data_IF_456970541648
#
_entry.id   IF_456970541648
#
_cell.length_a   1.000
_cell.length_b   1.000
_cell.length_c   1.000
_cell.angle_alpha   90.00
_cell.angle_beta   90.00
_cell.angle_gamma   90.00
#
_symmetry.space_group_name_H-M   'P 1'
#
loop_
_entity.id
_entity.type
_entity.pdbx_description
1 polymer ?
#
# COMPACT_ATOMS: atom_id res chain seq x y z
N UNK A 1 19.89 -6.12 -22.62
CA UNK A 1 20.51 -4.88 -21.40
C UNK A 1 19.44 -5.20 -20.51
N UNK A 2 20.21 -5.08 -19.24
CA UNK A 2 19.88 -4.86 -18.19
C UNK A 2 18.88 -4.24 -17.15
N UNK A 3 17.69 -4.69 -16.79
CA UNK A 3 16.44 -3.40 -16.60
C UNK A 3 17.26 -2.12 -15.98
N UNK A 4 18.30 -2.29 -15.01
CA UNK A 4 19.01 -1.09 -14.33
C UNK A 4 19.36 0.17 -15.86
N UNK A 5 20.20 -0.55 -16.61
CA UNK A 5 21.01 -0.35 -17.65
C UNK A 5 19.91 0.80 -18.66
N UNK A 6 18.69 -0.05 -18.84
CA UNK A 6 17.89 0.60 -19.81
C UNK A 6 16.98 1.53 -19.16
N UNK A 7 16.94 1.84 -17.88
CA UNK A 7 16.60 2.50 -17.06
C UNK A 7 17.59 3.71 -17.34
N UNK A 8 18.43 3.92 -16.83
CA UNK A 8 19.62 5.39 -17.22
C UNK A 8 19.65 5.56 -18.53
N UNK A 9 19.62 4.76 -19.41
CA UNK A 9 19.89 4.98 -20.96
C UNK A 9 18.20 5.88 -21.13
N UNK A 10 16.96 5.59 -20.35
CA UNK A 10 16.06 6.12 -20.82
C UNK A 10 15.65 7.47 -19.98
N UNK A 11 16.24 7.79 -18.89
CA UNK A 11 15.81 8.83 -18.12
C UNK A 11 16.61 10.63 -19.00
N UNK A 12 17.23 10.96 -19.76
CA UNK A 12 17.35 11.59 -20.05
C UNK A 12 15.75 11.95 -21.62
N UNK A 13 15.87 10.76 -22.03
CA UNK A 13 14.99 10.90 -22.85
C UNK A 13 13.63 11.04 -22.51
N UNK A 14 13.41 10.40 -21.21
CA UNK A 14 12.08 11.51 -20.42
C UNK A 14 12.26 12.52 -20.03
N UNK A 15 13.22 13.34 -18.96
CA UNK A 15 13.38 14.37 -19.00
C UNK A 15 12.81 15.18 -20.12
N UNK A 16 13.29 15.24 -21.29
CA UNK A 16 12.64 16.19 -22.54
C UNK A 16 11.65 15.91 -22.95
N UNK A 17 10.64 14.53 -22.28
CA UNK A 17 9.26 14.79 -22.75
C UNK A 17 8.50 15.48 -21.73
N UNK A 18 8.90 16.05 -20.46
CA UNK A 18 8.57 16.77 -19.21
C UNK A 18 9.14 18.12 -19.33
N UNK A 19 7.65 19.10 -19.71
CA UNK A 19 8.28 20.64 -19.07
C UNK A 19 8.70 20.53 -17.71
N UNK A 20 9.71 21.15 -17.52
CA UNK A 20 10.09 20.87 -16.16
C UNK A 20 10.45 21.72 -15.32
N UNK A 21 9.98 22.94 -14.59
CA UNK A 21 10.78 23.59 -13.53
C UNK A 21 12.51 22.99 -13.25
N UNK A 22 13.46 23.94 -13.09
CA UNK A 22 14.78 23.19 -12.97
C UNK A 22 14.90 23.00 -11.04
N UNK A 23 13.88 23.07 -10.29
CA UNK A 23 13.64 22.80 -9.04
C UNK A 23 13.53 21.23 -9.12
N UNK A 24 12.32 21.02 -9.99
CA UNK A 24 12.08 19.52 -10.14
C UNK A 24 12.91 18.27 -11.00
N UNK A 25 13.85 19.18 -11.71
CA UNK A 25 15.02 18.46 -12.30
C UNK A 25 15.81 18.20 -11.22
N UNK A 26 16.23 18.75 -10.92
CA UNK A 26 17.75 18.34 -9.25
C UNK A 26 17.29 17.11 -8.52
N UNK A 27 15.94 17.50 -8.56
CA UNK A 27 15.30 16.52 -7.56
C UNK A 27 15.51 14.89 -8.19
N UNK A 28 14.94 15.31 -9.44
CA UNK A 28 15.12 14.22 -10.22
C UNK A 28 16.58 13.69 -10.55
N UNK A 29 17.24 14.25 -10.86
CA UNK A 29 19.21 14.15 -11.30
C UNK A 29 19.48 13.65 -10.04
N UNK A 30 19.61 14.05 -9.13
CA UNK A 30 19.39 13.51 -7.88
C UNK A 30 18.98 12.29 -7.46
N UNK A 31 18.03 12.33 -7.66
CA UNK A 31 17.20 10.42 -7.55
C UNK A 31 17.72 9.39 -8.28
N UNK A 32 17.84 9.55 -9.90
CA UNK A 32 18.27 9.21 -10.57
C UNK A 32 20.02 8.26 -9.88
N UNK A 33 21.18 9.42 -9.88
CA UNK A 33 22.10 9.27 -8.95
C UNK A 33 21.88 8.33 -8.22
N UNK A 34 21.38 8.42 -7.16
CA UNK A 34 21.36 7.50 -5.91
C UNK A 34 20.80 5.66 -6.35
N UNK A 35 19.87 6.11 -7.30
CA UNK A 35 19.36 4.40 -8.24
C UNK A 35 20.21 4.06 -8.64
N UNK A 36 21.44 4.75 -9.38
CA UNK A 36 23.03 4.24 -10.30
C UNK A 36 23.72 3.60 -9.07
N UNK A 37 23.92 4.42 -8.40
CA UNK A 37 25.37 4.23 -6.93
C UNK A 37 24.40 2.50 -6.60
N UNK A 38 23.30 2.71 -6.07
CA UNK A 38 22.77 1.69 -5.17
C UNK A 38 22.26 0.62 -6.12
N UNK A 39 21.74 0.72 -7.23
CA UNK A 39 20.96 -0.34 -8.31
C UNK A 39 19.61 -0.74 -7.25
N UNK A 40 18.70 -1.97 -7.93
CA UNK A 40 18.16 -2.41 -6.80
C UNK A 40 18.56 -2.93 -5.66
N UNK A 41 17.85 -3.30 -4.60
CA UNK A 41 17.72 -4.04 -3.35
C UNK A 41 17.85 -5.29 -3.70
N UNK A 42 18.66 -6.05 -3.01
CA UNK A 42 19.60 -7.12 -2.58
C UNK A 42 19.37 -7.93 -1.55
N UNK A 43 19.21 -9.44 -1.67
CA UNK A 43 18.78 -9.96 0.21
C UNK A 43 20.47 -9.49 0.71
N UNK A 44 20.95 -9.40 0.54
CA UNK A 44 22.69 -8.88 1.58
C UNK A 44 22.00 -7.60 2.25
N UNK A 45 20.74 -6.31 2.14
CA UNK A 45 20.05 -5.46 2.71
C UNK A 45 19.16 -6.59 3.74
N UNK A 46 19.31 -5.70 5.06
CA UNK A 46 18.78 -6.38 6.22
C UNK A 46 17.17 -6.19 5.61
N UNK A 47 16.71 -5.32 5.01
CA UNK A 47 15.65 -4.87 4.76
C UNK A 47 14.83 -6.02 3.68
N UNK A 48 15.87 -6.31 3.54
CA UNK A 48 15.29 -7.30 1.90
C UNK A 48 16.00 -8.87 1.66
N UNK A 49 16.41 -9.30 3.24
CA UNK A 49 16.89 -10.27 3.41
C UNK A 49 15.79 -11.55 3.39
N UNK A 50 14.48 -11.12 2.74
CA UNK A 50 13.15 -12.59 2.89
C UNK A 50 12.83 -12.22 1.57
N UNK A 51 13.35 -11.18 1.04
CA UNK A 51 12.68 -10.69 -0.35
C UNK A 51 13.50 -10.71 -1.51
N UNK A 52 13.44 -11.30 -2.92
CA UNK A 52 13.88 -11.04 -3.98
C UNK A 52 13.21 -10.68 -5.26
N UNK A 53 14.17 -9.55 -5.56
CA UNK A 53 13.99 -9.32 -6.95
C UNK A 53 14.27 -9.73 -8.12
N UNK A 54 15.30 -10.87 -7.79
CA UNK A 54 15.82 -11.79 -9.01
C UNK A 54 14.59 -12.30 -10.11
N UNK A 55 13.62 -12.55 -9.83
CA UNK A 55 13.27 -13.25 -10.96
C UNK A 55 11.83 -11.72 -11.45
N UNK A 56 11.92 -11.05 -10.69
CA UNK A 56 10.74 -10.15 -11.46
C UNK A 56 11.85 -9.25 -12.44
N UNK A 57 13.38 -8.84 -11.91
CA UNK A 57 14.09 -8.34 -13.11
C UNK A 57 14.45 -8.47 -14.05
N UNK A 58 14.38 -9.90 -14.41
CA UNK A 58 14.15 -10.93 -15.75
C UNK A 58 13.56 -10.31 -16.46
N UNK A 59 12.08 -10.00 -16.55
CA UNK A 59 11.70 -9.58 -17.53
C UNK A 59 12.33 -8.00 -18.21
N UNK A 60 11.75 -8.05 -19.69
CA UNK A 60 12.51 -7.07 -20.38
C UNK A 60 11.02 -6.14 -20.26
N UNK A 61 10.41 -5.26 -19.73
CA UNK A 61 9.55 -4.40 -19.13
C UNK A 61 9.84 -2.91 -19.96
N UNK A 62 8.21 -2.66 -21.00
CA UNK A 62 8.53 -1.34 -21.16
C UNK A 62 8.54 -0.35 -19.79
N UNK A 63 9.02 0.59 -20.07
CA UNK A 63 9.59 1.68 -19.32
C UNK A 63 8.43 3.10 -19.65
N UNK A 64 8.00 2.99 -20.66
CA UNK A 64 6.56 4.40 -21.12
C UNK A 64 6.02 3.30 -21.29
N UNK A 65 4.40 3.22 -21.41
CA UNK A 65 3.38 3.29 -22.04
C UNK A 65 3.66 4.31 -23.15
N UNK A 66 3.00 3.60 -24.41
CA UNK A 66 3.19 4.66 -25.20
C UNK A 66 1.84 4.95 -25.92
N UNK A 67 0.62 4.18 -25.14
CA UNK A 67 -0.79 4.35 -25.64
C UNK A 67 -1.90 4.77 -24.55
N UNK A 68 -2.67 5.29 -24.65
CA UNK A 68 -3.82 5.12 -24.30
C UNK A 68 -4.76 3.96 -24.27
N UNK A 69 -4.94 2.83 -23.65
CA UNK A 69 -5.41 1.83 -23.40
C UNK A 69 -6.86 2.51 -23.19
N UNK A 70 -7.52 1.89 -24.23
CA UNK A 70 -9.67 2.26 -24.39
C UNK A 70 -9.61 0.79 -23.43
N UNK A 71 -10.29 1.28 -22.45
CA UNK A 71 -10.43 -0.16 -21.66
C UNK A 71 -12.29 0.14 -21.17
N UNK A 72 -13.12 -0.19 -21.97
CA UNK A 72 -14.66 -0.14 -21.20
C UNK A 72 -14.78 -0.34 -20.29
N UNK A 73 -16.00 0.74 -19.43
CA UNK A 73 -16.42 0.48 -18.23
C UNK A 73 -16.95 -0.64 -17.77
N UNK A 74 -17.49 -1.29 -18.82
CA UNK A 74 -17.83 -2.72 -18.64
C UNK A 74 -16.89 -3.48 -18.25
N UNK A 75 -15.67 -3.94 -18.55
CA UNK A 75 -14.76 -4.95 -18.26
C UNK A 75 -14.18 -4.38 -16.83
N UNK A 76 -13.73 -2.93 -16.13
CA UNK A 76 -13.91 -2.50 -15.03
C UNK A 76 -14.74 -2.65 -13.91
N UNK A 77 -15.96 -2.08 -14.35
CA UNK A 77 -17.10 -2.37 -13.50
C UNK A 77 -17.09 -3.00 -12.15
N UNK A 78 -16.92 -4.01 -12.39
CA UNK A 78 -16.83 -5.34 -11.35
C UNK A 78 -15.85 -4.86 -10.07
N UNK A 79 -15.01 -3.87 -10.41
CA UNK A 79 -13.34 -3.40 -9.63
C UNK A 79 -14.18 -2.35 -8.60
N UNK A 80 -15.04 -1.49 -9.02
CA UNK A 80 -15.55 -0.05 -8.14
C UNK A 80 -16.20 -0.37 -7.08
N UNK A 81 -16.57 0.11 -6.32
CA UNK A 81 -17.78 0.06 -4.86
C UNK A 81 -18.93 0.61 -5.39
N UNK A 82 -20.10 -0.28 -5.98
CA UNK A 82 -21.48 0.74 -6.79
C UNK A 82 -22.30 1.04 -5.84
N UNK A 83 -22.20 -0.04 -4.48
CA UNK A 83 -22.81 0.37 -3.26
C UNK A 83 -23.13 1.76 -2.53
N UNK A 84 -21.80 2.32 -2.60
CA UNK A 84 -21.67 3.55 -2.10
C UNK A 84 -21.56 4.72 -3.28
N UNK A 85 -21.38 6.20 -3.54
CA UNK A 85 -20.99 7.03 -4.29
C UNK A 85 -19.79 7.41 -3.73
N UNK A 86 -18.95 7.35 -4.57
CA UNK A 86 -16.94 7.65 -4.52
C UNK A 86 -16.42 8.61 -5.77
N UNK A 87 -15.28 9.60 -5.23
CA UNK A 87 -14.74 10.51 -6.15
C UNK A 87 -13.96 9.16 -7.06
N UNK A 88 -13.41 9.19 -8.02
CA UNK A 88 -12.58 8.26 -8.91
C UNK A 88 -11.68 9.15 -9.42
N UNK A 89 -10.48 8.28 -8.98
CA UNK A 89 -9.61 8.61 -9.89
C UNK A 89 -8.47 7.57 -10.41
N UNK A 90 -8.83 7.32 -12.15
CA UNK A 90 -8.58 5.37 -12.39
C UNK A 90 -7.45 6.50 -13.36
N UNK A 91 -6.23 5.24 -13.40
CA UNK A 91 -4.87 5.10 -14.22
C UNK A 91 -5.14 4.17 -14.90
N UNK A 92 -4.83 3.65 -16.10
CA UNK A 92 -4.74 2.59 -16.70
C UNK A 92 -3.03 2.65 -17.01
N UNK A 93 -2.61 1.62 -17.12
CA UNK A 93 -1.41 1.47 -17.65
C UNK A 93 -0.32 2.45 -16.86
N UNK A 94 -0.76 3.24 -16.13
CA UNK A 94 -0.01 4.45 -15.53
C UNK A 94 -0.56 5.97 -16.20
N UNK A 95 -1.46 5.80 -17.02
CA UNK A 95 -1.88 7.12 -17.33
C UNK A 95 -3.19 7.19 -16.95
N UNK A 96 -3.41 8.22 -16.39
CA UNK A 96 -4.88 9.01 -16.14
C UNK A 96 -5.97 8.41 -17.40
N UNK A 97 -7.23 8.01 -16.65
CA UNK A 97 -8.48 7.89 -17.43
C UNK A 97 -9.37 8.87 -16.96
N UNK A 98 -9.28 10.30 -17.98
CA UNK A 98 -10.71 10.83 -17.93
C UNK A 98 -11.88 10.57 -17.83
N UNK A 99 -12.13 9.11 -18.68
CA UNK A 99 -13.24 8.80 -18.90
C UNK A 99 -14.04 7.88 -17.81
N UNK A 100 -13.15 7.41 -16.88
CA UNK A 100 -13.36 6.40 -15.77
C UNK A 100 -13.21 7.24 -15.10
N UNK A 101 -12.98 7.95 -14.52
CA UNK A 101 -12.46 9.36 -13.18
C UNK A 101 -14.03 10.14 -13.02
N UNK A 102 -14.18 10.61 -11.79
CA UNK A 102 -14.81 11.49 -11.62
C UNK A 102 -14.25 13.19 -11.98
N UNK A 103 -15.00 14.09 -12.25
CA UNK A 103 -14.26 15.64 -13.13
C UNK A 103 -14.64 16.28 -12.12
N UNK A 104 -15.39 16.74 -10.85
CA UNK A 104 -16.07 17.61 -9.89
C UNK A 104 -15.62 16.75 -8.64
N UNK A 105 -15.19 17.61 -7.28
CA UNK A 105 -14.75 17.62 -6.54
C UNK A 105 -15.03 18.45 -5.11
N UNK A 106 -16.23 17.89 -5.14
CA UNK A 106 -16.71 19.14 -4.03
C UNK A 106 -16.10 19.80 -2.68
N UNK A 107 -15.60 21.15 -2.71
CA UNK A 107 -14.74 21.50 -2.03
C UNK A 107 -13.25 20.79 -2.00
N UNK A 108 -13.28 19.76 -2.56
CA UNK A 108 -11.39 19.36 -2.03
C UNK A 108 -10.80 19.72 -3.35
N UNK A 109 -9.05 19.94 -3.39
CA UNK A 109 -8.44 19.88 -4.87
C UNK A 109 -7.82 18.42 -4.87
N UNK A 110 -8.43 17.80 -6.22
CA UNK A 110 -7.93 16.54 -6.60
C UNK A 110 -7.62 16.07 -8.31
N UNK A 111 -6.56 15.74 -8.69
CA UNK A 111 -6.15 16.63 -9.86
C UNK A 111 -4.50 15.51 -9.94
N UNK A 112 -4.29 15.12 -11.36
CA UNK A 112 -3.23 14.48 -11.66
C UNK A 112 -1.85 14.81 -11.09
N UNK A 113 -0.78 14.07 -10.83
CA UNK A 113 0.37 14.46 -10.11
C UNK A 113 0.74 15.36 -11.11
N UNK A 114 0.91 14.90 -12.43
CA UNK A 114 1.73 15.81 -13.57
C UNK A 114 1.12 17.41 -13.50
N UNK A 115 -0.61 17.69 -13.25
CA UNK A 115 -0.75 18.57 -13.01
C UNK A 115 -0.10 19.42 -12.11
N UNK A 116 -0.05 19.29 -10.84
CA UNK A 116 0.52 19.67 -10.07
C UNK A 116 1.97 19.76 -9.51
N UNK A 117 2.78 19.26 -10.74
CA UNK A 117 3.91 19.58 -10.62
C UNK A 117 4.45 20.70 -11.62
N UNK A 118 3.41 20.67 -12.61
CA UNK A 118 3.67 21.45 -13.68
C UNK A 118 3.07 23.08 -13.88
N UNK A 119 1.43 23.07 -12.62
CA UNK A 119 1.14 24.42 -13.03
C UNK A 119 1.24 24.98 -11.40
N UNK A 120 1.58 26.52 -11.56
CA UNK A 120 1.83 27.68 -11.00
C UNK A 120 1.45 27.65 -9.49
N UNK A 121 -0.17 27.55 -9.35
CA UNK A 121 -0.94 27.66 -8.64
C UNK A 121 -0.58 26.85 -7.54
N UNK A 122 -0.31 26.00 -7.71
CA UNK A 122 0.06 24.49 -6.43
C UNK A 122 1.70 24.66 -6.23
N UNK A 123 3.23 25.11 -6.69
CA UNK A 123 4.10 25.25 -6.37
C UNK A 123 4.26 25.55 -5.13
N UNK A 124 3.85 26.51 -4.08
CA UNK A 124 3.80 26.32 -2.95
C UNK A 124 4.00 25.42 -1.94
N UNK A 125 2.58 24.69 -2.67
CA UNK A 125 2.23 23.66 -2.27
C UNK A 125 3.36 21.93 -2.29
N UNK A 126 3.95 22.15 -3.45
CA UNK A 126 4.87 21.02 -3.96
C UNK A 126 6.02 21.57 -3.23
N UNK A 127 6.42 22.56 -3.26
CA UNK A 127 7.77 23.02 -2.64
C UNK A 127 8.00 22.89 -1.07
N UNK A 128 6.55 22.26 0.06
CA UNK A 128 6.63 22.11 1.19
C UNK A 128 6.40 20.69 1.52
N UNK A 129 5.93 20.32 0.47
CA UNK A 129 5.21 18.88 0.39
C UNK A 129 5.71 17.32 -0.25
N UNK A 130 6.44 17.75 -1.47
CA UNK A 130 6.42 16.70 -2.46
C UNK A 130 8.04 16.54 -2.09
N UNK A 131 7.81 14.88 -1.89
CA UNK A 131 9.82 14.30 -1.63
C UNK A 131 10.65 14.84 -0.04
N UNK A 132 9.58 15.30 0.68
CA UNK A 132 10.10 15.97 2.41
C UNK A 132 9.95 14.67 3.02
N UNK A 133 9.21 13.77 2.89
CA UNK A 133 9.50 12.47 3.72
C UNK A 133 9.51 11.00 3.11
N UNK A 134 9.32 11.14 1.35
CA UNK A 134 10.24 10.16 1.20
C UNK A 134 11.75 9.89 1.42
N UNK A 135 11.81 8.52 1.45
CA UNK A 135 13.05 7.92 1.97
C UNK A 135 14.16 8.44 0.85
N UNK A 136 15.19 8.89 0.52
CA UNK A 136 16.10 8.92 -0.47
C UNK A 136 17.32 7.68 -0.09
N UNK A 137 16.91 6.96 0.71
CA UNK A 137 17.74 5.98 1.02
C UNK A 137 17.40 4.69 0.59
N UNK A 138 15.92 4.42 0.44
CA UNK A 138 15.48 3.68 -0.18
C UNK A 138 15.48 3.98 -1.64
N UNK A 139 16.16 2.77 -2.45
CA UNK A 139 16.60 3.07 -3.65
C UNK A 139 15.17 2.79 -5.22
N UNK A 140 14.32 2.51 -4.90
CA UNK A 140 13.34 2.09 -5.28
C UNK A 140 12.55 3.50 -5.01
N UNK A 141 12.14 3.92 -4.23
CA UNK A 141 11.57 5.24 -3.97
C UNK A 141 12.48 6.38 -4.62
N UNK A 142 13.53 6.22 -5.01
CA UNK A 142 14.77 7.41 -5.30
C UNK A 142 14.16 6.91 -7.32
N UNK A 143 14.26 5.50 -7.04
CA UNK A 143 13.61 5.48 -8.49
C UNK A 143 12.62 5.59 -9.31
N UNK A 144 11.75 5.85 -8.31
CA UNK A 144 10.49 6.21 -8.42
C UNK A 144 9.88 7.71 -8.50
N UNK A 145 11.07 8.32 -7.68
CA UNK A 145 11.49 10.12 -7.62
C UNK A 145 11.58 10.49 -9.39
N UNK A 146 12.75 9.57 -9.64
CA UNK A 146 13.49 9.86 -10.89
C UNK A 146 12.21 9.56 -12.20
N UNK A 147 11.62 9.20 -11.92
CA UNK A 147 10.30 8.61 -13.62
C UNK A 147 8.94 9.37 -12.89
N UNK A 148 8.73 9.81 -11.30
CA UNK A 148 7.43 9.89 -11.19
C UNK A 148 7.12 11.43 -12.48
N UNK A 149 5.72 11.11 -13.00
CA UNK A 149 4.92 12.06 -13.91
C UNK A 149 3.66 11.34 -13.57
N UNK A 150 3.07 10.89 -13.14
CA UNK A 150 1.58 10.72 -12.99
C UNK A 150 1.16 9.98 -11.23
N UNK A 151 0.15 10.09 -11.25
CA UNK A 151 -0.38 9.60 -10.02
C UNK A 151 -1.48 11.14 -9.66
N UNK A 152 -1.93 10.75 -7.94
CA UNK A 152 -2.78 11.36 -7.52
C UNK A 152 -2.35 12.58 -6.66
N UNK A 153 -3.07 13.12 -7.11
CA UNK A 153 -2.29 14.61 -5.93
C UNK A 153 -3.87 14.97 -5.34
N UNK A 154 -3.75 14.89 -4.26
CA UNK A 154 -5.29 15.06 -3.19
C UNK A 154 -4.98 15.98 -2.09
N UNK A 155 -5.26 17.32 -2.16
CA UNK A 155 -5.52 18.30 -1.09
C UNK A 155 -6.78 18.74 -0.55
N UNK A 156 -6.93 18.12 0.37
CA UNK A 156 -8.02 18.62 1.34
C UNK A 156 -8.24 19.80 2.50
N UNK A 157 -8.62 20.43 2.42
CA UNK A 157 -8.37 21.85 3.27
C UNK A 157 -8.66 21.65 4.52
N UNK A 158 -8.00 23.00 5.26
CA UNK A 158 -8.63 22.73 6.52
C UNK A 158 -10.27 22.62 6.71
N UNK A 159 -10.50 21.76 8.24
CA UNK A 159 -12.05 21.93 8.24
C UNK A 159 -13.04 21.15 7.73
N UNK A 160 -12.51 20.54 6.76
CA UNK A 160 -13.39 19.61 5.83
C UNK A 160 -13.61 18.26 5.90
N UNK A 161 -14.61 18.26 6.14
CA UNK A 161 -14.95 16.54 6.49
C UNK A 161 -15.53 16.21 5.21
N UNK A 162 -14.90 14.89 4.08
CA UNK A 162 -15.52 14.80 3.07
C UNK A 162 -15.86 13.26 2.99
N UNK A 163 -17.16 13.70 2.90
CA UNK A 163 -18.76 13.21 2.47
C UNK A 163 -18.51 11.40 2.18
N UNK A 164 -17.35 11.55 0.92
CA UNK A 164 -17.51 10.33 -0.08
C UNK A 164 -15.97 9.95 -0.16
N UNK A 165 -15.92 8.65 0.25
CA UNK A 165 -14.67 8.28 0.02
C UNK A 165 -13.46 8.56 -1.78
N UNK A 166 -12.85 8.79 -1.59
CA UNK A 166 -11.67 8.88 -2.76
C UNK A 166 -11.41 7.48 -3.48
N UNK A 167 -11.58 6.68 -4.48
CA UNK A 167 -11.15 5.55 -5.04
C UNK A 167 -10.31 6.12 -6.29
N UNK A 168 -8.99 5.55 -5.95
CA UNK A 168 -7.78 5.74 -6.99
C UNK A 168 -7.33 4.07 -7.12
N UNK A 169 -7.78 4.00 -8.26
CA UNK A 169 -7.75 2.92 -9.07
C UNK A 169 -6.36 2.84 -9.84
N UNK A 170 -5.85 1.87 -9.83
CA UNK A 170 -4.82 1.40 -10.80
C UNK A 170 -5.19 -0.12 -11.46
N UNK A 171 -5.05 0.64 -13.00
CA UNK A 171 -5.36 -0.77 -13.69
C UNK A 171 -4.11 -0.84 -14.95
N UNK A 172 -4.16 -2.55 -14.71
CA UNK A 172 -2.71 -2.95 -15.52
C UNK A 172 -3.27 -3.86 -16.79
N UNK A 173 -2.91 -3.20 -18.13
CA UNK A 173 -3.61 -4.27 -18.99
C UNK A 173 -2.12 -4.88 -19.71
N UNK A 174 -1.09 -4.49 -19.78
CA UNK A 174 -0.14 -5.10 -20.27
C UNK A 174 -0.06 -5.67 -21.76
N UNK A 175 -0.72 -4.74 -22.41
CA UNK A 175 -1.24 -4.96 -23.82
C UNK A 175 -0.33 -5.65 -24.68
N UNK A 176 0.92 -5.93 -24.38
CA UNK A 176 1.93 -6.64 -25.85
C UNK A 176 3.27 -7.08 -25.25
N UNK A 177 3.51 -6.43 -23.62
CA UNK A 177 4.96 -6.62 -23.39
C UNK A 177 4.63 -6.40 -21.83
N UNK A 178 5.82 -6.68 -20.89
CA UNK A 178 5.83 -6.70 -19.58
C UNK A 178 6.25 -5.16 -19.08
N UNK A 179 5.36 -4.60 -18.31
CA UNK A 179 5.09 -2.85 -18.17
C UNK A 179 5.25 -2.58 -16.67
N UNK A 180 6.51 -1.62 -16.91
CA UNK A 180 6.83 -0.88 -15.65
C UNK A 180 5.99 0.55 -15.27
N UNK A 181 5.08 0.65 -14.51
CA UNK A 181 4.47 1.95 -13.63
C UNK A 181 4.60 2.22 -12.70
N UNK A 182 4.99 3.70 -12.63
CA UNK A 182 5.82 4.44 -11.19
C UNK A 182 4.45 5.51 -10.77
N UNK A 183 3.77 5.25 -10.41
CA UNK A 183 2.60 6.26 -9.63
C UNK A 183 3.01 6.92 -8.57
N UNK A 184 3.37 8.13 -8.49
CA UNK A 184 3.44 9.45 -7.34
C UNK A 184 2.12 9.75 -6.62
N UNK A 185 2.06 9.27 -5.66
CA UNK A 185 0.88 9.91 -4.76
C UNK A 185 1.18 10.81 -3.87
N UNK A 186 0.52 12.44 -3.62
CA UNK A 186 0.91 13.03 -2.58
C UNK A 186 -0.68 13.63 -1.81
N UNK A 187 -0.27 12.95 -1.16
CA UNK A 187 -2.29 13.44 -0.21
C UNK A 187 -2.12 14.00 0.90
N UNK A 188 -2.84 15.54 1.25
CA UNK A 188 -2.54 16.56 2.48
C UNK A 188 -3.78 16.84 2.80
N UNK A 189 -3.72 16.40 4.11
CA UNK A 189 -4.77 16.57 4.90
C UNK A 189 -5.20 17.45 5.58
N UNK A 190 -6.12 18.63 5.92
CA UNK A 190 -5.58 19.70 6.29
C UNK A 190 -5.85 19.85 7.88
N UNK A 191 -5.84 20.43 8.85
CA UNK A 191 -6.00 20.86 9.89
C UNK A 191 -7.71 20.73 10.31
N UNK A 192 -8.11 19.44 11.41
CA UNK A 192 -9.34 18.82 11.78
C UNK A 192 -10.49 18.56 10.54
N UNK A 193 -9.54 18.15 9.36
CA UNK A 193 -10.17 17.44 8.04
C UNK A 193 -10.80 15.84 8.33
N UNK A 194 -11.22 15.42 7.61
CA UNK A 194 -11.03 13.83 7.43
C UNK A 194 -11.37 12.98 5.98
N UNK A 195 -10.80 12.50 5.58
CA UNK A 195 -11.15 11.48 4.55
C UNK A 195 -10.41 10.55 4.57
N UNK A 196 -11.32 9.14 3.70
CA UNK A 196 -11.43 7.90 3.63
C UNK A 196 -10.66 8.05 2.26
N UNK A 197 -9.55 7.01 2.22
CA UNK A 197 -9.37 6.68 0.38
C UNK A 197 -8.85 4.96 0.34
N UNK A 198 -9.23 5.08 -0.77
CA UNK A 198 -9.08 3.49 -0.85
C UNK A 198 -8.74 3.20 -2.48
N UNK A 199 -6.97 2.24 -2.35
CA UNK A 199 -6.39 2.57 -3.20
C UNK A 199 -6.52 1.06 -3.59
N UNK A 200 -6.44 0.87 -5.09
CA UNK A 200 -6.27 -0.25 -6.01
C UNK A 200 -5.73 -0.78 -7.02
N UNK A 201 -4.63 -1.85 -6.61
CA UNK A 201 -4.00 -2.26 -8.17
C UNK A 201 -4.47 -3.08 -8.45
N UNK A 202 -5.03 -3.33 -9.40
CA UNK A 202 -5.74 -4.58 -10.34
C UNK A 202 -5.15 -4.49 -11.56
N UNK A 203 -4.21 -5.77 -12.03
CA UNK A 203 -4.30 -6.77 -13.36
C UNK A 203 -5.32 -7.03 -14.15
N UNK A 204 -5.47 -7.09 -15.25
CA UNK A 204 -6.63 -7.28 -16.10
C UNK A 204 -6.23 -8.33 -17.07
N UNK A 205 -4.93 -8.98 -17.32
CA UNK A 205 -4.63 -9.75 -18.04
C UNK A 205 -3.53 -10.39 -17.03
N UNK A 206 -2.83 -11.43 -17.90
CA UNK A 206 -1.54 -11.99 -17.26
C UNK A 206 -0.28 -11.93 -17.45
N UNK A 207 -0.09 -10.84 -18.30
CA UNK A 207 1.01 -10.25 -18.97
C UNK A 207 1.71 -9.71 -17.47
N UNK A 208 3.14 -9.98 -17.21
CA UNK A 208 3.82 -9.10 -16.34
C UNK A 208 3.89 -7.73 -15.99
N UNK A 209 3.79 -7.17 -15.07
CA UNK A 209 3.65 -5.81 -14.89
C UNK A 209 4.82 -6.06 -13.57
N UNK A 210 5.46 -4.88 -13.54
CA UNK A 210 5.98 -4.95 -12.31
C UNK A 210 5.55 -2.82 -11.74
N UNK A 211 4.50 -2.74 -10.56
CA UNK A 211 4.06 -1.90 -9.99
C UNK A 211 5.38 -1.03 -8.96
N UNK A 212 5.94 0.58 -9.40
CA UNK A 212 6.89 0.59 -8.20
C UNK A 212 6.23 1.92 -7.96
N UNK A 213 5.12 2.05 -6.75
CA UNK A 213 4.23 2.70 -5.90
C UNK A 213 5.22 3.60 -5.26
N UNK A 214 5.04 4.76 -5.13
CA UNK A 214 5.15 5.71 -3.69
C UNK A 214 4.25 6.87 -3.07
N UNK A 215 3.96 6.76 -2.22
CA UNK A 215 2.61 7.48 -2.00
C UNK A 215 2.98 8.40 -0.51
N UNK A 216 3.18 9.80 -0.67
CA UNK A 216 3.27 10.73 0.88
C UNK A 216 2.01 11.71 1.31
N UNK A 217 1.99 10.52 2.61
CA UNK A 217 0.81 11.47 3.25
C UNK A 217 0.88 12.31 4.30
N UNK A 218 0.25 13.54 4.14
CA UNK A 218 0.32 14.81 5.34
C UNK A 218 -0.56 14.83 6.11
N UNK A 219 -0.74 14.13 7.32
CA UNK A 219 -2.26 15.21 7.95
C UNK A 219 -1.67 15.51 9.04
N UNK A 220 -2.22 16.57 9.36
CA UNK A 220 -1.73 18.01 9.49
C UNK A 220 -3.01 17.90 11.19
N UNK A 221 -2.74 18.43 11.98
CA UNK A 221 -3.54 19.11 13.21
C UNK A 221 -4.71 18.09 13.26
N UNK A 222 -5.17 17.41 14.42
CA UNK A 222 -6.35 16.93 13.94
C UNK A 222 -7.03 16.18 13.04
N UNK A 223 -6.17 16.26 11.96
CA UNK A 223 -6.81 15.61 10.92
C UNK A 223 -6.77 13.98 11.03
N UNK A 224 -7.50 13.30 10.15
CA UNK A 224 -8.21 11.81 10.61
C UNK A 224 -8.38 11.48 8.62
N UNK A 225 -7.42 10.15 8.75
CA UNK A 225 -7.11 9.59 7.63
C UNK A 225 -7.76 8.07 8.00
N UNK A 226 -8.47 7.76 7.08
CA UNK A 226 -8.82 6.15 6.75
C UNK A 226 -8.48 5.68 5.54
N UNK A 227 -6.95 4.94 5.46
CA UNK A 227 -6.20 4.78 3.83
C UNK A 227 -6.66 3.05 3.97
N UNK A 228 -7.23 2.65 2.97
CA UNK A 228 -7.29 1.28 2.88
C UNK A 228 -6.64 0.93 1.27
N UNK A 229 -6.11 0.05 1.45
CA UNK A 229 -5.01 -0.70 0.03
C UNK A 229 -5.72 -2.02 -0.19
N UNK A 230 -6.03 -2.16 -1.60
CA UNK A 230 -6.76 -3.72 -2.13
C UNK A 230 -5.49 -4.23 -2.74
N UNK A 231 -4.99 -4.95 -3.00
CA UNK A 231 -3.92 -5.63 -3.78
C UNK A 231 -4.69 -7.25 -3.96
N UNK A 232 -5.06 -7.60 -4.95
CA UNK A 232 -5.49 -8.70 -5.06
C UNK A 232 -5.25 -8.74 -7.65
N UNK A 233 -4.20 -8.91 -7.70
CA UNK A 233 -3.51 -8.96 -9.20
C UNK A 233 -3.01 -10.39 -9.46
N UNK A 234 -3.37 -10.61 -10.59
CA UNK A 234 -3.10 -12.39 -11.05
C UNK A 234 -1.47 -12.22 -10.59
N UNK A 235 -0.87 -13.72 -11.10
CA UNK A 235 0.36 -14.06 -10.65
C UNK A 235 1.42 -13.89 -11.57
N UNK A 236 1.35 -12.85 -12.61
CA UNK A 236 2.34 -12.04 -12.83
C UNK A 236 2.88 -10.48 -12.51
N UNK A 237 1.77 -10.59 -12.10
CA UNK A 237 2.12 -8.30 -11.32
C UNK A 237 2.67 -8.96 -9.91
N UNK A 238 3.51 -7.57 -9.84
CA UNK A 238 4.65 -7.36 -8.99
C UNK A 238 4.07 -6.04 -8.80
N UNK A 239 4.32 -5.47 -7.06
CA UNK A 239 3.92 -4.79 -6.30
C UNK A 239 4.67 -4.46 -5.08
N UNK A 240 5.74 -3.41 -5.68
CA UNK A 240 6.70 -2.47 -4.54
C UNK A 240 5.62 -1.19 -3.86
N UNK A 241 5.03 -1.00 -3.00
CA UNK A 241 4.19 -0.10 -2.40
C UNK A 241 5.05 0.70 -1.68
N UNK A 242 5.65 1.72 -1.41
CA UNK A 242 6.50 2.99 -0.53
C UNK A 242 5.26 3.47 -0.39
N UNK A 243 4.71 3.73 1.27
CA UNK A 243 4.28 4.77 1.92
C UNK A 243 4.61 4.92 2.74
N UNK A 244 4.59 6.66 2.62
CA UNK A 244 5.51 7.65 4.47
C UNK A 244 4.03 8.52 4.63
N UNK A 245 4.30 8.82 5.55
CA UNK A 245 2.93 8.99 6.88
C UNK A 245 3.98 10.20 7.46
N UNK A 246 3.28 11.75 7.58
CA UNK A 246 3.82 12.11 8.20
C UNK A 246 2.53 12.94 9.40
N UNK A 247 2.56 12.50 10.65
CA UNK A 247 1.53 13.25 11.65
C UNK A 247 2.09 14.33 12.02
N UNK A 248 1.27 15.31 12.20
CA UNK A 248 1.49 16.37 13.26
C UNK A 248 0.50 16.32 14.66
N UNK A 249 0.32 17.12 15.36
CA UNK A 249 -0.25 16.99 16.80
C UNK A 249 -1.88 16.44 16.77
N UNK A 250 -2.32 15.56 17.04
CA UNK A 250 -3.56 14.73 17.89
C UNK A 250 -3.89 14.31 16.19
N UNK A 251 -3.29 14.10 15.47
CA UNK A 251 -3.41 13.39 14.00
C UNK A 251 -4.01 11.83 14.63
N UNK A 252 -5.15 11.95 13.85
CA UNK A 252 -5.25 9.79 13.26
C UNK A 252 -5.26 9.68 11.76
N UNK A 253 -4.18 8.43 12.00
CA UNK A 253 -3.95 7.71 10.64
C UNK A 253 -4.41 6.92 10.86
N UNK A 254 -5.25 6.10 9.91
CA UNK A 254 -4.99 4.18 9.60
C UNK A 254 -4.88 4.06 8.52
N UNK A 255 -3.86 2.83 8.54
CA UNK A 255 -3.76 2.21 7.21
C UNK A 255 -4.32 1.02 7.15
N UNK A 256 -5.03 0.47 6.55
CA UNK A 256 -5.47 -1.20 6.45
C UNK A 256 -5.22 -1.83 4.93
N UNK A 257 -4.39 -3.04 4.86
CA UNK A 257 -3.91 -3.43 3.81
C UNK A 257 -4.37 -4.61 3.69
N UNK A 258 -4.89 -4.90 2.39
CA UNK A 258 -5.48 -6.37 1.82
C UNK A 258 -5.08 -7.19 1.24
N UNK A 259 -4.10 -7.69 1.06
CA UNK A 259 -2.82 -8.59 -0.17
C UNK A 259 -3.58 -9.91 -0.29
N UNK A 260 -3.97 -10.39 -1.37
CA UNK A 260 -4.62 -11.26 -2.22
C UNK A 260 -4.51 -12.19 -3.31
N UNK A 261 -3.11 -11.42 -3.90
CA UNK A 261 -2.99 -11.91 -5.00
C UNK A 261 -1.48 -11.03 -5.40
N UNK A 262 -1.11 -11.18 -7.01
CA UNK A 262 -0.06 -10.85 -7.32
C UNK A 262 1.32 -12.38 -6.90
N UNK A 263 2.20 -11.89 -7.86
CA UNK A 263 3.42 -12.66 -8.04
C UNK A 263 4.56 -12.17 -6.68
N UNK A 264 4.76 -11.12 -6.44
CA UNK A 264 5.30 -10.16 -5.37
C UNK A 264 4.76 -9.44 -5.35
N UNK A 265 4.43 -9.17 -4.22
CA UNK A 265 3.55 -8.13 -2.83
C UNK A 265 4.65 -7.15 -2.10
N UNK A 266 5.15 -5.49 -1.94
CA UNK A 266 5.81 -5.73 -1.13
C UNK A 266 5.54 -4.30 -0.40
N UNK A 267 4.74 -3.98 0.34
CA UNK A 267 4.35 -2.88 1.25
C UNK A 267 5.42 -2.60 2.33
N UNK A 268 5.74 -1.46 1.74
CA UNK A 268 7.02 -0.52 2.91
C UNK A 268 5.78 0.85 3.50
N UNK A 269 5.43 0.40 4.63
CA UNK A 269 4.67 1.61 5.62
C UNK A 269 5.72 2.71 6.98
N UNK A 270 6.01 3.53 6.32
CA UNK A 270 6.76 4.65 7.17
C UNK A 270 5.63 5.08 8.00
N UNK A 271 5.17 5.32 9.18
CA UNK A 271 5.24 6.31 10.11
C UNK A 271 6.44 7.03 10.55
N UNK A 272 5.76 8.79 10.78
CA UNK A 272 6.30 9.73 11.49
C UNK A 272 5.44 10.93 12.35
N UNK A 273 6.08 10.57 13.76
CA UNK A 273 5.22 11.26 14.46
C UNK A 273 5.75 12.44 14.95
N UNK A 274 5.74 13.96 14.22
CA UNK A 274 6.21 15.43 14.65
C UNK A 274 4.91 15.63 15.44
N UNK A 275 4.38 15.46 16.05
CA UNK A 275 3.31 15.85 16.99
C UNK A 275 2.75 15.25 17.95
N UNK A 276 2.61 15.94 19.15
CA UNK A 276 1.88 14.60 20.12
C UNK A 276 0.21 14.23 20.29
N UNK A 277 0.27 13.08 20.93
CA UNK A 277 -0.93 12.92 21.21
C UNK A 277 -1.70 12.03 19.91
N UNK A 278 -0.48 11.57 19.08
CA UNK A 278 -0.55 11.02 17.58
C UNK A 278 -1.01 9.61 17.77
N UNK A 279 -1.98 9.03 16.67
CA UNK A 279 -2.38 7.56 17.21
C UNK A 279 -2.51 6.80 15.75
N UNK A 280 -1.57 6.48 15.36
CA UNK A 280 -1.56 5.44 14.02
C UNK A 280 -1.49 3.84 14.17
N UNK A 281 -2.84 3.46 13.37
CA UNK A 281 -3.25 2.23 12.86
C UNK A 281 -2.19 1.52 11.53
N UNK A 282 -2.55 0.19 11.92
CA UNK A 282 -1.29 -0.55 10.77
C UNK A 282 -1.93 -1.72 10.85
N UNK A 283 -3.00 -1.82 9.97
CA UNK A 283 -3.83 -3.26 9.95
C UNK A 283 -3.59 -4.20 8.52
N UNK A 284 -3.80 -5.56 8.84
CA UNK A 284 -3.33 -6.15 6.98
C UNK A 284 -3.75 -7.48 7.29
N UNK A 285 -4.50 -7.79 6.32
CA UNK A 285 -4.27 -8.97 5.82
C UNK A 285 -4.00 -9.83 4.42
N UNK A 286 -3.30 -10.80 4.70
CA UNK A 286 -2.82 -11.89 3.96
C UNK A 286 -3.05 -13.04 3.33
N UNK A 287 -3.94 -13.35 2.33
CA UNK A 287 -4.56 -14.89 1.86
C UNK A 287 -3.67 -15.08 0.47
N UNK A 288 -2.88 -15.82 0.77
CA UNK A 288 -2.08 -16.29 -0.79
C UNK A 288 -1.68 -17.82 -0.85
N UNK A 289 -1.43 -17.95 -1.61
CA UNK A 289 -1.08 -19.76 -1.98
C UNK A 289 -0.31 -19.38 -3.28
N UNK A 290 -0.29 -20.87 -3.66
CA UNK A 290 0.72 -21.23 -4.11
C UNK A 290 2.30 -20.95 -4.53
N UNK A 291 2.56 -19.82 -5.72
CA UNK A 291 4.23 -19.90 -5.39
C UNK A 291 4.16 -17.93 -4.90
N UNK A 292 2.85 -17.50 -4.74
CA UNK A 292 2.71 -16.20 -4.33
C UNK A 292 3.85 -15.78 -2.89
N UNK A 293 4.21 -14.33 -3.31
CA UNK A 293 4.90 -13.89 -2.04
C UNK A 293 4.85 -12.17 -1.39
N UNK A 294 4.19 -12.24 -0.36
CA UNK A 294 3.93 -10.83 0.47
C UNK A 294 4.63 -10.54 1.53
N UNK A 295 5.42 -9.66 1.13
CA UNK A 295 6.23 -9.04 2.71
C UNK A 295 5.55 -7.26 3.31
N UNK A 296 5.37 -7.24 4.04
CA UNK A 296 5.09 -6.41 5.06
C UNK A 296 6.18 -5.94 5.71
N UNK A 297 6.54 -4.64 5.47
CA UNK A 297 7.66 -3.60 5.48
C UNK A 297 6.92 -2.61 6.99
N UNK A 298 7.31 -2.52 8.32
CA UNK A 298 6.58 -1.58 8.47
C UNK A 298 7.77 -0.70 9.52
N UNK A 299 7.56 0.93 9.51
CA UNK A 299 8.54 1.05 10.57
C UNK A 299 7.51 2.21 11.27
N UNK A 300 7.07 2.86 12.50
CA UNK A 300 6.86 3.57 13.10
C UNK A 300 7.93 4.20 13.74
N UNK A 301 7.85 5.71 13.70
CA UNK A 301 8.99 6.57 14.40
C UNK A 301 8.37 7.43 15.48
N UNK A 302 7.99 7.15 16.83
CA UNK A 302 7.71 8.34 18.19
C UNK A 302 8.84 9.12 17.77
N UNK A 303 8.63 10.49 17.63
CA UNK A 303 9.76 12.05 18.20
C UNK A 303 9.12 12.19 19.14
N UNK A 304 7.17 12.18 19.75
CA UNK A 304 6.97 12.85 20.61
C UNK A 304 6.44 12.45 21.73
N UNK A 305 6.50 12.81 22.49
CA UNK A 305 4.99 12.37 23.98
C UNK A 305 3.89 12.13 23.88
N UNK A 306 3.60 10.97 24.54
CA UNK A 306 1.64 11.15 24.66
C UNK A 306 1.66 10.07 23.29
N UNK A 307 1.92 9.91 22.11
CA UNK A 307 1.64 8.62 20.96
C UNK A 307 1.23 7.43 21.40
N UNK A 308 0.29 6.84 20.26
CA UNK A 308 -0.27 5.80 20.19
C UNK A 308 -0.06 4.86 18.81
N UNK A 309 0.94 3.76 18.68
CA UNK A 309 0.51 3.24 17.45
C UNK A 309 0.18 2.25 17.44
N UNK A 310 -0.89 1.13 17.33
CA UNK A 310 -1.22 -0.16 16.73
C UNK A 310 -1.33 -0.64 15.41
N UNK A 311 -0.63 -2.25 15.65
CA UNK A 311 -0.20 -2.83 14.78
C UNK A 311 -0.79 -4.44 14.32
N UNK A 312 -1.98 -4.61 13.95
CA UNK A 312 -2.53 -6.02 13.62
C UNK A 312 -2.54 -7.02 12.20
N UNK A 313 -1.61 -7.84 12.08
CA UNK A 313 -1.28 -8.56 11.03
C UNK A 313 -1.45 -9.58 10.72
N UNK A 314 -2.80 -10.55 9.86
CA UNK A 314 -3.23 -11.28 10.27
C UNK A 314 -2.90 -12.02 8.52
N UNK A 315 -1.92 -13.26 8.91
CA UNK A 315 -1.87 -13.84 7.05
C UNK A 315 -2.23 -15.52 7.50
N UNK A 316 -2.57 -15.51 6.17
CA UNK A 316 -3.38 -17.25 6.22
C UNK A 316 -2.39 -17.77 4.52
N UNK A 317 -1.81 -18.44 4.89
CA UNK A 317 -0.64 -18.70 3.57
C UNK A 317 -0.92 -20.84 3.29
N UNK A 318 -0.89 -20.84 2.42
CA UNK A 318 -0.89 -22.12 1.63
C UNK A 318 -0.29 -22.74 0.47
N UNK A 319 -0.20 -23.43 0.00
CA UNK A 319 0.45 -24.31 -1.03
C UNK A 319 2.38 -24.03 -0.26
N UNK A 320 3.18 -23.10 -1.74
CA UNK A 320 4.11 -22.66 -1.43
C UNK A 320 4.75 -21.48 -1.28
N UNK A 321 3.39 -20.75 -1.17
CA UNK A 321 3.51 -19.29 -0.16
C UNK A 321 4.51 -18.64 0.82
N UNK A 322 4.87 -17.78 0.36
CA UNK A 322 5.45 -17.10 1.41
C UNK A 322 5.59 -15.58 2.05
N UNK A 323 5.56 -15.42 3.02
CA UNK A 323 4.63 -14.25 3.89
C UNK A 323 6.12 -13.99 4.81
N UNK A 324 6.52 -12.72 4.23
CA UNK A 324 7.28 -11.37 5.38
C UNK A 324 6.42 -10.63 6.30
N UNK A 325 7.12 -10.24 7.43
CA UNK A 325 6.28 -9.42 8.45
C UNK A 325 7.74 -8.93 8.69
N UNK A 326 8.03 -7.96 8.55
CA UNK A 326 9.32 -7.12 9.28
C UNK A 326 8.48 -5.48 9.88
N UNK A 327 8.53 -5.88 10.65
CA UNK A 327 8.02 -4.24 11.76
C UNK A 327 8.67 -3.76 12.71
N UNK A 328 9.06 -2.34 12.42
CA UNK A 328 10.07 -2.08 13.65
C UNK A 328 9.29 -0.68 14.22
N UNK A 329 9.60 -0.69 15.46
CA UNK A 329 8.84 0.50 16.49
C UNK A 329 9.90 0.80 16.79
N UNK A 330 10.37 2.29 16.19
CA UNK A 330 11.16 3.42 16.63
C UNK A 330 11.11 4.82 17.86
N UNK A 331 11.14 4.03 18.79
CA UNK A 331 10.99 5.48 19.87
C UNK A 331 12.28 6.23 20.57
N UNK A 332 12.03 7.54 20.49
CA UNK A 332 13.22 8.42 20.66
C UNK A 332 12.97 9.00 22.05
N UNK A 333 14.17 9.62 22.67
CA UNK A 333 14.41 9.66 24.17
C UNK A 333 13.03 10.58 24.58
N UNK A 334 12.49 11.22 23.57
CA UNK A 334 11.73 12.37 24.27
C UNK A 334 10.03 12.32 23.88
N UNK A 335 10.39 10.75 23.22
CA UNK A 335 8.64 10.18 23.25
C UNK A 335 8.00 9.74 24.58
N UNK A 336 8.10 10.05 25.77
CA UNK A 336 8.17 9.80 26.77
C UNK A 336 6.10 9.05 26.41
N UNK A 337 5.94 8.25 27.42
CA UNK A 337 4.37 8.03 27.30
C UNK A 337 3.96 7.37 26.01
N UNK A 338 4.93 6.63 25.44
CA UNK A 338 4.14 6.08 23.86
C UNK A 338 3.31 4.66 24.71
N UNK A 339 2.96 4.66 23.70
CA UNK A 339 2.13 3.64 23.55
C UNK A 339 2.16 2.70 22.25
N UNK A 340 2.97 1.53 21.91
CA UNK A 340 2.93 0.79 21.16
C UNK A 340 3.12 -0.58 20.92
N UNK A 341 2.01 -1.16 20.18
CA UNK A 341 1.83 -2.17 20.30
C UNK A 341 1.67 -3.12 18.77
N UNK A 342 2.65 -4.16 18.74
CA UNK A 342 2.88 -4.59 17.59
C UNK A 342 2.57 -6.32 16.90
N UNK A 343 1.34 -6.47 16.49
CA UNK A 343 1.06 -8.19 16.21
C UNK A 343 0.89 -8.77 15.26
N UNK A 344 1.65 -10.11 15.22
CA UNK A 344 1.58 -10.85 13.03
C UNK A 344 1.22 -11.90 13.53
N UNK A 345 0.40 -12.06 13.49
CA UNK A 345 -0.78 -14.04 13.71
C UNK A 345 -0.76 -14.52 12.20
N UNK A 346 0.01 -15.73 12.18
CA UNK A 346 -0.47 -16.43 10.90
C UNK A 346 -0.78 -17.77 10.91
N UNK A 347 -1.22 -18.28 10.25
CA UNK A 347 -1.82 -19.67 9.92
C UNK A 347 -1.09 -20.21 8.27
N UNK A 348 -0.41 -21.12 8.99
CA UNK A 348 -0.09 -22.04 7.44
C UNK A 348 -1.15 -23.33 7.40
N UNK A 349 -1.43 -23.13 6.64
CA UNK A 349 -2.26 -24.39 5.77
C UNK A 349 -1.87 -25.49 5.21
N UNK A 350 -0.14 -24.80 4.49
CA UNK A 350 0.38 -26.43 4.19
C UNK A 350 2.17 -26.83 4.56
N UNK A 351 2.68 -27.70 4.57
CA UNK A 351 3.98 -28.27 5.32
C UNK A 351 5.17 -26.81 4.41
N UNK A 352 4.47 -26.35 2.94
CA UNK A 352 5.78 -25.56 2.15
C UNK A 352 5.34 -24.24 2.25
N UNK A 353 4.25 -23.72 2.51
CA UNK A 353 3.95 -22.25 3.25
C UNK A 353 5.06 -21.76 4.22
N UNK A 354 5.25 -20.45 4.25
CA UNK A 354 6.30 -19.72 4.98
C UNK A 354 5.76 -19.10 5.78
N UNK A 355 6.32 -18.44 6.72
CA UNK A 355 6.49 -17.02 7.00
C UNK A 355 7.54 -16.58 7.79
N UNK A 356 8.08 -15.46 7.48
CA UNK A 356 9.47 -14.76 8.26
C UNK A 356 8.65 -13.91 8.73
N UNK A 357 8.64 -13.83 10.25
CA UNK A 357 8.43 -12.52 11.04
C UNK A 357 9.63 -12.33 12.27
N UNK A 358 10.19 -10.71 11.95
CA UNK A 358 10.92 -10.07 12.48
C UNK A 358 10.40 -8.69 13.10
N UNK A 359 9.66 -8.93 14.29
CA UNK A 359 9.48 -8.06 15.00
C UNK A 359 10.12 -7.12 15.79
N UNK A 360 10.54 -5.89 15.84
CA UNK A 360 11.87 -4.90 16.34
C UNK A 360 11.63 -4.03 17.34
N UNK A 361 11.62 -3.50 18.14
CA UNK A 361 11.86 -2.56 19.17
C UNK A 361 12.83 -1.79 19.51
N UNK A 362 12.91 -0.53 19.17
CA UNK A 362 14.20 0.23 19.38
C UNK A 362 13.74 1.43 20.42
N UNK A 363 13.74 1.68 21.75
CA UNK A 363 13.28 2.17 22.39
C UNK A 363 14.62 3.24 23.46
N UNK A 364 14.45 3.84 23.49
CA UNK A 364 15.72 4.87 24.05
C UNK A 364 14.70 5.87 25.20
N UNK A 365 13.23 5.92 25.05
CA UNK A 365 12.27 6.43 26.46
C UNK A 365 12.37 5.36 27.57
N UNK A 366 12.49 5.95 28.54
CA UNK A 366 11.79 5.27 30.26
C UNK A 366 10.64 5.10 30.06
N UNK A 367 9.35 5.63 30.32
CA UNK A 367 8.32 5.38 30.33
C UNK A 367 7.70 5.65 29.30
N UNK A 368 7.84 4.10 28.95
CA UNK A 368 6.65 3.35 27.35
C UNK A 368 6.07 2.36 28.25
N UNK A 369 4.64 2.10 27.10
CA UNK A 369 4.56 0.78 27.29
C UNK A 369 4.43 0.02 25.28
N UNK A 370 5.37 -0.29 25.52
CA UNK A 370 5.86 -1.10 23.93
C UNK A 370 5.72 -2.95 24.06
N UNK A 371 5.08 -3.61 23.68
CA UNK A 371 4.95 -4.60 23.26
C UNK A 371 4.90 -5.45 21.64
N UNK A 372 5.52 -6.14 21.06
CA UNK A 372 5.42 -7.26 19.96
C UNK A 372 5.02 -8.32 20.65
N UNK A 373 3.99 -9.12 19.34
CA UNK A 373 3.94 -10.29 19.89
C UNK A 373 3.77 -11.12 18.11
N UNK A 374 4.21 -12.59 18.08
CA UNK A 374 4.55 -13.03 16.79
C UNK A 374 3.92 -14.29 17.07
N UNK A 375 2.46 -14.53 16.24
CA UNK A 375 2.47 -16.83 16.51
C UNK A 375 2.52 -16.89 14.85
N UNK A 376 2.76 -18.20 14.77
CA UNK A 376 2.93 -19.19 13.57
C UNK A 376 1.89 -20.58 13.79
N UNK A 377 1.20 -20.80 13.48
CA UNK A 377 0.48 -21.74 13.75
C UNK A 377 0.19 -22.69 12.39
N UNK A 378 -1.01 -23.41 13.18
CA UNK A 378 -2.22 -24.12 11.88
C UNK A 378 -3.33 -23.65 12.42
N UNK A 379 -4.63 -24.60 11.93
CA UNK A 379 -5.77 -24.32 12.22
C UNK A 379 -6.40 -25.35 13.18
N UNK A 380 -7.05 -24.75 14.73
CA UNK A 380 -7.21 -25.38 15.54
C UNK A 380 -7.93 -26.77 15.20
N UNK A 381 -7.36 -27.90 14.93
CA UNK A 381 -8.10 -29.41 15.15
C UNK A 381 -8.83 -29.83 15.85
N UNK A 382 -9.44 -29.46 17.26
CA UNK A 382 -10.00 -29.06 17.95
C UNK A 382 -11.49 -28.79 17.64
N UNK A 383 -11.18 -27.48 17.19
CA UNK A 383 -11.98 -26.75 16.46
C UNK A 383 -12.82 -27.21 15.17
N UNK A 384 -11.75 -27.29 14.47
CA UNK A 384 -12.48 -28.11 13.02
C UNK A 384 -13.37 -29.39 13.50
N UNK A 385 -12.91 -30.14 14.52
CA UNK A 385 -13.50 -31.48 14.42
C UNK A 385 -15.19 -31.39 15.44
N UNK A 386 -14.97 -30.44 16.51
CA UNK A 386 -16.42 -29.80 16.69
C UNK A 386 -17.30 -29.39 16.18
N UNK A 387 -16.89 -28.75 15.05
CA UNK A 387 -17.76 -28.13 13.82
C UNK A 387 -18.10 -29.38 12.72
N UNK A 388 -17.44 -30.21 12.73
CA UNK A 388 -17.37 -31.56 11.72
C UNK A 388 -18.70 -32.39 12.66
N UNK A 389 -18.70 -32.54 14.00
CA UNK A 389 -19.43 -33.05 14.61
C UNK A 389 -20.86 -32.69 14.63
N UNK A 390 -20.83 -31.14 14.62
CA UNK A 390 -22.53 -30.41 14.32
C UNK A 390 -22.97 -30.31 13.01
N UNK A 391 -21.91 -31.36 11.85
CA UNK A 391 -22.44 -31.45 10.41
C UNK A 391 -22.15 -30.43 9.64
N UNK A 392 -21.23 -29.44 9.93
CA UNK A 392 -20.44 -28.29 9.04
C UNK A 392 -19.17 -29.12 7.75
N UNK A 393 -19.44 -29.24 6.77
CA UNK A 393 -18.77 -29.74 6.29
C UNK A 393 -17.25 -29.12 6.40
N UNK A 394 -15.95 -30.19 6.24
CA UNK A 394 -14.32 -30.04 6.78
C UNK A 394 -14.52 -28.55 6.16
N UNK A 395 -14.70 -28.50 4.73
CA UNK A 395 -14.37 -27.38 3.91
C UNK A 395 -14.83 -26.26 4.65
N UNK A 396 -16.30 -25.96 4.69
CA UNK A 396 -17.29 -24.91 5.05
C UNK A 396 -16.13 -24.65 6.70
N UNK A 397 -15.89 -25.19 7.73
CA UNK A 397 -15.46 -25.02 9.24
C UNK A 397 -14.33 -24.98 8.75
N UNK A 398 -13.41 -25.25 7.93
CA UNK A 398 -12.11 -24.58 7.42
C UNK A 398 -12.10 -23.10 7.33
N UNK A 399 -13.08 -22.65 6.21
CA UNK A 399 -13.48 -21.57 5.84
C UNK A 399 -13.56 -20.34 7.16
N UNK A 400 -14.71 -20.85 8.01
CA UNK A 400 -15.16 -19.99 8.96
C UNK A 400 -14.27 -19.80 9.97
N UNK A 401 -13.49 -20.64 10.15
CA UNK A 401 -12.61 -20.36 11.21
C UNK A 401 -11.02 -19.29 10.43
N UNK A 402 -11.09 -19.70 9.56
CA UNK A 402 -9.80 -18.27 8.87
C UNK A 402 -9.94 -17.29 8.72
N UNK A 403 -11.83 -17.15 8.25
CA UNK A 403 -12.79 -16.07 8.70
C UNK A 403 -12.52 -15.04 9.54
N UNK A 404 -12.95 -16.27 10.70
CA UNK A 404 -12.98 -15.88 11.80
C UNK A 404 -11.53 -14.89 12.62
N UNK A 405 -10.60 -15.72 12.20
CA UNK A 405 -8.70 -15.35 12.65
C UNK A 405 -8.96 -13.56 11.85
N UNK A 406 -9.91 -14.22 10.43
CA UNK A 406 -9.45 -12.53 10.29
C UNK A 406 -10.42 -11.46 10.74
N UNK A 407 -11.49 -11.87 11.09
CA UNK A 407 -12.45 -10.71 11.65
C UNK A 407 -11.99 -9.46 12.85
N UNK A 408 -11.15 -9.66 13.11
CA UNK A 408 -10.48 -8.56 14.22
C UNK A 408 -10.31 -7.36 12.96
N UNK A 409 -9.58 -7.49 11.53
CA UNK A 409 -9.01 -6.44 10.87
C UNK A 409 -10.08 -6.27 10.18
N UNK A 410 -11.10 -7.19 9.78
CA UNK A 410 -12.17 -6.74 9.05
C UNK A 410 -13.22 -5.87 9.84
N UNK A 411 -13.28 -5.86 10.68
CA UNK A 411 -14.01 -5.25 11.76
C UNK A 411 -13.13 -3.65 11.88
N UNK A 412 -12.44 -3.51 11.80
CA UNK A 412 -11.79 -2.17 11.54
C UNK A 412 -12.04 -1.45 10.40
N UNK A 413 -12.90 -1.83 9.17
CA UNK A 413 -12.93 -1.69 8.18
C UNK A 413 -14.10 -0.54 8.71
N UNK A 414 -14.01 0.72 8.47
CA UNK A 414 -15.29 2.28 8.65
C UNK A 414 -16.49 2.01 7.62
N UNK A 415 -15.89 1.53 6.37
CA UNK A 415 -16.84 1.65 5.05
C UNK A 415 -17.64 0.51 5.07
N UNK A 416 -19.46 0.56 4.94
CA UNK A 416 -19.91 -1.04 5.25
C UNK A 416 -19.54 -2.02 3.56
N UNK A 417 -19.50 -1.11 2.62
CA UNK A 417 -19.60 -1.37 1.69
C UNK A 417 -18.62 -1.94 1.27
N UNK A 418 -17.45 -1.52 1.30
CA UNK A 418 -15.97 -2.06 1.40
C UNK A 418 -15.68 -3.43 2.61
N UNK A 419 -16.21 -3.11 3.53
CA UNK A 419 -16.15 -4.08 4.66
C UNK A 419 -17.20 -5.27 3.92
N UNK A 420 -17.81 -5.32 3.48
CA UNK A 420 -18.63 -6.21 2.45
C UNK A 420 -17.95 -7.02 1.22
N UNK A 421 -17.35 -6.11 0.71
CA UNK A 421 -16.38 -6.60 -0.32
C UNK A 421 -15.58 -7.30 0.25
N UNK A 422 -14.75 -7.06 0.60
CA UNK A 422 -13.32 -7.69 1.39
C UNK A 422 -13.85 -9.34 1.90
N UNK A 423 -15.28 -8.49 2.70
CA UNK A 423 -15.71 -10.30 2.78
C UNK A 423 -16.05 -10.85 2.05
N UNK A 424 -16.30 -10.82 0.72
CA UNK A 424 -17.07 -11.56 -0.44
C UNK A 424 -15.45 -12.05 -1.02
N UNK A 425 -14.44 -11.34 -1.37
CA UNK A 425 -13.07 -11.27 -1.66
C UNK A 425 -12.35 -12.70 -1.06
N UNK A 426 -12.83 -12.29 0.11
CA UNK A 426 -12.43 -13.68 1.39
C UNK A 426 -12.81 -14.93 1.42
N UNK A 427 -14.44 -14.77 1.54
CA UNK A 427 -14.98 -15.97 1.27
C UNK A 427 -15.08 -16.91 -0.08
N UNK A 428 -14.76 -15.30 -1.06
CA UNK A 428 -13.78 -16.56 -2.74
C UNK A 428 -12.46 -17.28 -2.28
N UNK A 429 -11.97 -16.65 -1.90
CA UNK A 429 -10.22 -16.92 -1.63
C UNK A 429 -10.43 -18.50 -0.58
N UNK A 430 -11.17 -18.66 0.23
CA UNK A 430 -11.36 -19.66 0.87
C UNK A 430 -12.04 -20.46 0.27
N UNK A 431 -12.60 -20.55 -0.70
CA UNK A 431 -13.06 -21.74 -2.16
C UNK A 431 -14.83 -21.50 -1.23
N UNK A 432 -15.66 -21.16 -0.38
CA UNK A 432 -16.97 -21.16 0.23
C UNK A 432 -17.67 -19.54 -0.50
N UNK A 433 -18.83 -20.47 -0.42
CA UNK A 433 -20.02 -19.41 -0.64
C UNK A 433 -20.89 -18.64 0.43
N UNK A 434 -20.61 -17.88 1.09
CA UNK A 434 -20.62 -17.52 2.43
C UNK A 434 -21.95 -17.10 2.23
N UNK A 435 -23.13 -17.79 2.55
CA UNK A 435 -24.41 -17.42 2.64
C UNK A 435 -25.19 -16.72 3.93
N UNK A 436 -24.49 -16.04 3.98
CA UNK A 436 -24.96 -14.81 5.89
C UNK A 436 -24.92 -13.63 4.83
N UNK A 437 -26.09 -12.80 4.47
CA UNK A 437 -26.51 -11.58 3.97
C UNK A 437 -26.06 -11.24 6.07
N UNK A 438 -25.21 -10.33 6.20
CA UNK A 438 -24.67 -9.84 7.14
C UNK A 438 -24.79 -7.99 7.07
#
# INVERSE_FOLDING_TARGET
MELKEKLLSSFMAFEEQIDMTSELHDVRTSAIKNFENKGFPTKKEEAWKYTSLNTVLKNDYSVFPKNENSIEFAEVKKYFIHEIDTFKVVFIDGIFSSFLSSTTHDGIDVCLMSSALNKPKYKMVIDNYYNKIASKDETLTSLNTAFANEGAYINIPKSKVVDKPIEIMYFSTGSEAALLVQPRNLVIVGENSHVQIIERHQSLNENPVLTNSVTEIFAQKRAIVDYYKIQNDNHEANLIDNTYVSQQHESHVSVNTFSFGGNLTRNNLNFYHFGERIVSILNGITIIGDKQHVDHYTLVQHAQPNCESHQDYKGIYSDRSTGVFNGKIFVEREAQKTNAFQKSNNILLSDKATINAKPQLEIFADDVKCSHGCTIGQLDETAMFYMQQRGIPKKEAKALLMYAFSNAVIESIKIPALKQRITKIIATKLGVKMGFDL
#
